data_IF_595749109547
#
_entry.id   IF_595749109547
#
_cell.length_a   1.000
_cell.length_b   1.000
_cell.length_c   1.000
_cell.angle_alpha   90.00
_cell.angle_beta   90.00
_cell.angle_gamma   90.00
#
_symmetry.space_group_name_H-M   'P 1'
#
loop_
_entity.id
_entity.type
_entity.pdbx_description
1 polymer ?
#
# COMPACT_ATOMS: atom_id res chain seq x y z
N UNK A 1 19.15 -44.36 74.49
CA UNK A 1 19.10 -45.69 73.57
C UNK A 1 18.69 -45.12 71.85
N UNK A 2 19.27 -45.94 70.94
CA UNK A 2 19.12 -45.34 69.26
C UNK A 2 17.85 -45.24 68.51
N UNK A 3 17.42 -44.36 67.58
CA UNK A 3 17.78 -44.94 65.89
C UNK A 3 17.13 -43.78 65.11
N UNK A 4 17.93 -43.55 63.94
CA UNK A 4 17.41 -42.90 62.83
C UNK A 4 16.42 -43.36 61.66
N UNK A 5 16.02 -42.45 60.74
CA UNK A 5 15.13 -43.27 59.89
C UNK A 5 15.05 -41.43 59.24
N UNK A 6 15.72 -40.63 58.18
CA UNK A 6 15.75 -41.08 56.84
C UNK A 6 14.29 -40.00 55.99
N UNK A 7 14.43 -39.25 55.31
CA UNK A 7 13.81 -38.59 53.82
C UNK A 7 12.29 -39.20 53.91
N UNK A 8 11.86 -37.89 53.44
CA UNK A 8 11.42 -37.77 52.00
C UNK A 8 10.96 -36.49 52.14
N UNK A 9 11.34 -35.69 50.66
CA UNK A 9 11.25 -34.22 50.46
C UNK A 9 10.63 -34.03 49.71
N UNK A 10 9.31 -33.24 49.51
CA UNK A 10 8.22 -33.13 48.68
C UNK A 10 8.00 -31.49 48.31
N UNK A 11 8.93 -31.15 47.50
CA UNK A 11 8.95 -29.56 46.69
C UNK A 11 7.75 -29.48 45.53
N UNK A 12 6.34 -28.85 46.06
CA UNK A 12 5.79 -28.80 44.56
C UNK A 12 6.03 -28.01 44.15
N UNK A 13 6.85 -28.39 42.85
CA UNK A 13 7.19 -26.92 41.94
C UNK A 13 5.53 -27.09 41.02
N UNK A 14 5.00 -25.47 41.28
CA UNK A 14 4.26 -25.34 40.48
C UNK A 14 4.62 -24.84 39.33
N UNK A 15 4.40 -25.56 38.37
CA UNK A 15 4.34 -25.07 36.55
C UNK A 15 3.53 -24.34 36.12
N UNK A 16 3.97 -23.09 36.13
CA UNK A 16 2.99 -22.06 35.73
C UNK A 16 3.33 -21.54 34.60
N UNK A 17 2.29 -22.67 33.57
CA UNK A 17 2.12 -22.82 31.78
C UNK A 17 1.87 -21.55 31.51
N UNK A 18 2.81 -20.94 31.15
CA UNK A 18 2.34 -19.34 30.34
C UNK A 18 1.98 -19.90 28.86
N UNK A 19 0.44 -19.53 28.61
CA UNK A 19 0.21 -20.15 26.69
C UNK A 19 0.69 -18.77 26.39
N UNK A 20 1.97 -19.01 25.66
CA UNK A 20 2.05 -18.25 24.49
C UNK A 20 0.69 -18.21 23.60
N UNK A 21 0.46 -17.08 23.38
CA UNK A 21 -0.69 -17.06 22.26
C UNK A 21 0.18 -16.53 20.92
N UNK A 22 0.34 -17.15 20.45
CA UNK A 22 0.78 -17.34 19.24
C UNK A 22 -0.43 -16.04 18.06
N UNK A 23 0.82 -14.93 18.00
CA UNK A 23 -0.32 -14.21 17.27
C UNK A 23 -0.01 -14.67 15.83
N UNK A 24 -1.36 -15.60 15.12
CA UNK A 24 -0.84 -15.83 13.67
C UNK A 24 -0.83 -14.60 12.82
N UNK A 25 0.43 -14.69 12.33
CA UNK A 25 0.57 -13.62 10.71
C UNK A 25 -0.26 -13.89 9.95
N UNK A 26 -1.47 -12.87 9.98
CA UNK A 26 -2.36 -13.55 9.10
C UNK A 26 -1.86 -13.14 7.38
N UNK A 27 -2.03 -14.20 7.10
CA UNK A 27 -1.56 -14.49 5.44
C UNK A 27 -1.84 -13.16 4.69
N UNK A 28 -1.15 -12.78 3.88
CA UNK A 28 -1.04 -11.69 3.28
C UNK A 28 -0.61 -11.54 1.41
N UNK A 29 -1.68 -11.68 0.81
CA UNK A 29 -1.89 -12.21 -0.23
C UNK A 29 -1.95 -11.18 -0.84
N UNK A 30 -1.11 -10.72 -2.29
CA UNK A 30 -1.12 -10.10 -3.53
C UNK A 30 -1.34 -9.87 -4.34
N UNK A 31 -2.62 -9.28 -5.35
CA UNK A 31 -2.94 -9.17 -6.45
C UNK A 31 -2.64 -8.06 -7.15
N UNK A 32 -1.85 -8.60 -8.74
CA UNK A 32 -1.20 -7.75 -9.57
C UNK A 32 -1.57 -7.16 -10.91
N UNK A 33 -1.92 -6.68 -11.86
CA UNK A 33 -2.19 -6.83 -13.09
C UNK A 33 -2.03 -8.27 -13.80
N UNK A 34 -1.54 -8.75 -13.44
CA UNK A 34 -1.13 -10.24 -13.78
C UNK A 34 -2.51 -11.39 -14.04
N UNK A 35 -2.59 -11.56 -13.05
CA UNK A 35 -4.06 -11.73 -12.18
C UNK A 35 -5.52 -11.21 -12.74
N UNK A 36 -5.48 -9.87 -13.94
CA UNK A 36 -6.26 -9.26 -14.35
C UNK A 36 -6.97 -10.51 -15.44
N UNK A 37 -8.36 -10.63 -15.01
CA UNK A 37 -9.07 -11.40 -16.75
C UNK A 37 -9.64 -10.17 -17.53
N UNK A 38 -9.81 -9.11 -16.90
CA UNK A 38 -11.15 -8.25 -17.77
C UNK A 38 -10.99 -6.86 -17.03
N UNK A 39 -10.94 -5.78 -17.64
CA UNK A 39 -10.57 -4.51 -17.45
C UNK A 39 -12.11 -3.59 -18.46
N UNK A 40 -13.20 -3.38 -17.65
CA UNK A 40 -13.77 -2.55 -18.37
C UNK A 40 -14.62 -0.95 -18.00
N UNK A 41 -14.08 0.03 -18.89
CA UNK A 41 -14.11 1.41 -18.51
C UNK A 41 -15.12 2.30 -18.73
N UNK A 42 -16.07 2.86 -18.40
CA UNK A 42 -17.14 3.74 -18.68
C UNK A 42 -16.53 5.21 -18.48
N UNK A 43 -16.38 5.90 -19.58
CA UNK A 43 -16.01 7.59 -19.03
C UNK A 43 -17.11 8.58 -19.46
N UNK A 44 -17.30 9.04 -18.58
CA UNK A 44 -18.37 10.46 -18.38
C UNK A 44 -17.60 11.51 -18.62
N UNK A 45 -18.63 12.57 -19.63
CA UNK A 45 -18.02 14.29 -19.61
C UNK A 45 -16.86 15.30 -18.42
N UNK A 46 -17.23 14.64 -16.87
CA UNK A 46 -17.32 15.21 -15.84
C UNK A 46 -16.08 14.89 -15.53
N UNK A 47 -14.83 14.84 -16.10
CA UNK A 47 -13.89 14.21 -15.58
C UNK A 47 -13.60 13.11 -14.51
N UNK A 48 -14.83 12.34 -14.97
CA UNK A 48 -14.91 10.52 -14.04
C UNK A 48 -15.25 9.74 -14.73
N UNK A 49 -14.46 8.22 -14.78
CA UNK A 49 -14.57 7.09 -15.01
C UNK A 49 -15.01 6.27 -14.23
N UNK A 50 -16.36 5.37 -14.53
CA UNK A 50 -16.46 3.98 -13.62
C UNK A 50 -15.69 2.99 -14.34
N UNK A 51 -14.38 2.44 -13.63
CA UNK A 51 -13.69 1.42 -13.51
C UNK A 51 -14.52 -0.07 -13.05
N UNK A 52 -14.50 -1.04 -13.65
CA UNK A 52 -14.69 -2.72 -13.35
C UNK A 52 -13.18 -3.29 -13.72
N UNK A 53 -12.81 -3.94 -12.75
CA UNK A 53 -11.43 -4.63 -12.85
C UNK A 53 -11.81 -6.07 -12.38
N UNK A 54 -11.75 -7.11 -12.90
CA UNK A 54 -12.25 -8.62 -12.82
C UNK A 54 -10.69 -9.48 -13.09
N UNK A 55 -10.27 -9.65 -11.25
CA UNK A 55 -9.13 -10.55 -11.37
C UNK A 55 -9.41 -12.10 -10.85
N UNK A 56 -8.44 -12.88 -11.31
CA UNK A 56 -8.54 -14.27 -10.44
C UNK A 56 -7.92 -14.08 -9.05
N UNK A 57 -8.13 -14.60 -7.80
CA UNK A 57 -7.40 -14.49 -6.78
C UNK A 57 -7.52 -15.26 -5.67
N UNK A 58 -6.79 -16.43 -5.39
CA UNK A 58 -5.95 -17.51 -4.84
C UNK A 58 -6.38 -16.73 -3.31
N UNK A 59 -7.21 -17.04 -2.56
CA UNK A 59 -7.15 -16.85 -0.77
C UNK A 59 -7.44 -17.91 -0.38
N UNK A 60 -6.35 -17.85 1.01
CA UNK A 60 -7.02 -18.87 1.99
C UNK A 60 -8.36 -18.84 2.80
N UNK A 61 -8.31 -20.01 2.60
CA UNK A 61 -9.56 -20.29 3.86
C UNK A 61 -9.20 -19.61 5.78
N UNK A 62 -10.04 -18.98 5.67
CA UNK A 62 -10.03 -18.09 7.05
C UNK A 62 -10.01 -16.60 6.93
N UNK A 63 -9.55 -16.31 7.76
CA UNK A 63 -9.14 -14.61 7.74
C UNK A 63 -7.75 -13.85 7.39
N UNK A 64 -7.75 -13.45 6.65
CA UNK A 64 -6.08 -12.79 5.80
C UNK A 64 -6.43 -11.04 4.70
N UNK A 65 -5.79 -11.01 4.71
CA UNK A 65 -5.37 -9.46 4.16
C UNK A 65 -4.86 -10.02 2.40
N UNK A 66 -5.47 -9.10 1.47
CA UNK A 66 -5.38 -9.14 0.36
C UNK A 66 -5.12 -7.41 0.44
N UNK A 67 -3.86 -7.59 -0.68
CA UNK A 67 -3.15 -6.40 -1.45
C UNK A 67 -3.64 -6.37 -2.56
N UNK A 68 -4.49 -5.27 -2.82
CA UNK A 68 -5.46 -5.44 -4.50
C UNK A 68 -4.81 -3.96 -5.28
N UNK A 69 -3.39 -4.28 -5.64
CA UNK A 69 -2.28 -3.53 -6.34
C UNK A 69 -2.51 -3.41 -7.71
N UNK A 70 -1.80 -1.79 -8.01
CA UNK A 70 -1.79 -1.86 -9.93
C UNK A 70 -3.67 -1.26 -10.11
N UNK A 71 -4.15 0.11 -9.47
CA UNK A 71 -5.12 0.25 -9.25
C UNK A 71 -5.13 1.68 -9.66
N UNK A 72 -6.38 2.76 -10.63
CA UNK A 72 -6.22 3.93 -11.01
C UNK A 72 -5.64 4.51 -10.05
N UNK A 73 -4.54 5.61 -9.91
CA UNK A 73 -4.13 6.76 -9.22
C UNK A 73 -4.84 7.62 -8.80
N UNK A 74 -5.95 8.02 -9.95
CA UNK A 74 -6.80 9.17 -9.49
C UNK A 74 -8.29 7.95 -8.77
N UNK A 75 -8.32 6.92 -8.33
CA UNK A 75 -9.44 6.37 -7.98
C UNK A 75 -9.88 7.19 -6.57
N UNK A 76 -11.22 7.12 -6.23
CA UNK A 76 -12.09 7.25 -5.36
C UNK A 76 -12.04 6.27 -4.19
N UNK A 77 -11.26 6.46 -3.21
CA UNK A 77 -11.86 4.98 -2.57
C UNK A 77 -13.42 5.00 -2.01
N UNK A 78 -13.72 5.83 -1.43
CA UNK A 78 -15.08 5.58 -0.94
C UNK A 78 -16.46 5.26 -1.79
N UNK A 79 -15.85 4.81 -3.48
CA UNK A 79 -16.96 4.51 -4.29
C UNK A 79 -16.08 3.20 -4.51
N UNK A 80 -15.31 2.60 -3.87
CA UNK A 80 -14.89 1.00 -4.42
C UNK A 80 -15.80 -0.15 -3.42
N UNK A 81 -16.57 -0.73 -4.25
CA UNK A 81 -17.15 -1.98 -4.40
C UNK A 81 -16.24 -2.99 -4.59
N UNK A 82 -16.62 -4.10 -3.91
CA UNK A 82 -16.14 -5.04 -4.42
C UNK A 82 -16.67 -6.75 -4.16
N UNK A 83 -16.58 -7.47 -5.04
CA UNK A 83 -17.56 -8.43 -4.55
C UNK A 83 -16.97 -10.25 -5.23
N UNK A 84 -17.25 -10.96 -5.44
CA UNK A 84 -17.17 -12.61 -5.86
C UNK A 84 -17.98 -13.14 -6.49
N UNK A 85 -17.54 -13.13 -8.10
CA UNK A 85 -18.62 -13.08 -9.01
C UNK A 85 -19.08 -15.02 -9.01
N UNK A 86 -17.99 -15.70 -8.43
CA UNK A 86 -18.39 -17.22 -8.11
C UNK A 86 -18.56 -18.17 -6.64
N UNK A 87 -18.20 -17.06 -5.88
CA UNK A 87 -18.82 -17.49 -4.40
C UNK A 87 -19.29 -16.03 -3.43
N UNK A 88 -20.33 -15.82 -4.43
CA UNK A 88 -20.80 -14.32 -3.36
C UNK A 88 -20.60 -14.46 -1.66
N UNK A 89 -21.17 -15.04 -1.50
CA UNK A 89 -21.57 -15.36 -0.03
C UNK A 89 -20.42 -15.76 0.84
N UNK A 90 -19.40 -16.40 0.31
CA UNK A 90 -18.42 -16.87 1.21
C UNK A 90 -16.87 -16.03 1.27
N UNK A 91 -16.93 -14.73 0.58
CA UNK A 91 -16.32 -13.76 0.64
C UNK A 91 -16.83 -12.80 0.82
N UNK A 92 -15.99 -12.21 2.32
CA UNK A 92 -16.56 -11.04 3.21
C UNK A 92 -15.40 -10.26 3.39
N UNK A 93 -15.31 -8.56 3.49
CA UNK A 93 -14.58 -7.58 3.62
C UNK A 93 -14.74 -7.05 5.20
N UNK A 94 -13.89 -7.31 6.21
CA UNK A 94 -13.98 -6.60 7.38
C UNK A 94 -13.45 -5.56 7.31
N UNK A 95 -12.21 -4.95 6.78
CA UNK A 95 -11.70 -3.96 6.72
C UNK A 95 -11.38 -3.25 5.06
N UNK A 96 -11.38 -1.78 4.77
CA UNK A 96 -11.18 -1.85 3.85
C UNK A 96 -10.29 -0.14 4.09
N UNK A 97 -8.78 -0.40 3.73
CA UNK A 97 -8.00 0.66 3.93
C UNK A 97 -7.27 0.77 2.25
N UNK A 98 -7.48 2.04 1.89
CA UNK A 98 -6.63 2.81 0.75
C UNK A 98 -5.49 3.25 1.43
N UNK A 99 -4.28 2.73 0.38
CA UNK A 99 -3.00 3.23 0.52
C UNK A 99 -2.48 4.19 -0.79
N UNK A 100 -2.74 5.54 -0.56
CA UNK A 100 -2.33 6.87 -1.74
C UNK A 100 -0.82 7.29 -1.23
N UNK A 101 -0.11 6.88 -0.35
CA UNK A 101 1.31 7.40 -0.18
C UNK A 101 2.21 6.93 -1.22
N UNK A 102 1.37 7.73 -2.52
CA UNK A 102 2.64 7.34 -3.69
C UNK A 102 3.92 7.81 -3.86
N UNK A 103 4.90 7.49 -4.02
CA UNK A 103 6.13 7.73 -3.66
C UNK A 103 6.65 9.15 -4.37
N UNK A 104 6.66 9.59 -3.55
CA UNK A 104 6.96 11.16 -3.58
C UNK A 104 8.40 11.92 -3.03
N UNK A 105 8.87 12.41 -3.24
CA UNK A 105 10.36 13.06 -2.74
C UNK A 105 9.64 13.57 -1.00
N UNK A 106 8.86 14.65 -0.50
CA UNK A 106 8.38 14.64 0.44
C UNK A 106 8.00 13.41 1.26
N UNK A 107 7.26 12.49 0.98
CA UNK A 107 6.85 11.14 1.69
C UNK A 107 8.08 10.13 1.98
N UNK A 108 8.91 10.08 1.06
CA UNK A 108 10.34 9.47 0.96
C UNK A 108 10.81 10.28 2.24
N UNK A 109 10.90 11.32 2.70
CA UNK A 109 11.47 12.00 3.38
C UNK A 109 11.09 11.51 4.80
N UNK A 110 9.97 11.87 5.25
CA UNK A 110 8.91 11.54 6.12
C UNK A 110 8.99 10.33 6.99
N UNK A 111 9.19 9.20 5.84
CA UNK A 111 9.82 8.15 6.34
C UNK A 111 11.82 7.99 6.97
N UNK A 112 12.51 9.07 6.52
CA UNK A 112 13.69 9.32 7.08
C UNK A 112 13.79 10.32 8.16
N UNK A 113 13.09 10.71 8.61
CA UNK A 113 12.88 11.66 9.64
C UNK A 113 13.58 10.68 11.17
N UNK A 114 14.57 10.83 11.71
CA UNK A 114 15.44 10.50 12.52
C UNK A 114 16.26 9.49 12.18
N UNK A 115 16.57 9.34 11.01
CA UNK A 115 17.37 8.24 10.07
C UNK A 115 18.51 9.37 9.29
N UNK A 116 19.85 8.67 9.07
CA UNK A 116 20.87 9.39 8.56
C UNK A 116 20.47 9.34 7.02
N UNK A 117 21.18 10.59 6.34
CA UNK A 117 20.48 11.10 5.09
C UNK A 117 21.90 11.47 4.74
N UNK A 118 22.36 11.29 3.20
CA UNK A 118 23.61 11.96 2.36
C UNK A 118 23.14 13.03 1.77
N UNK A 119 23.81 14.09 1.78
CA UNK A 119 23.68 15.64 1.05
C UNK A 119 24.56 15.89 -0.06
N UNK A 120 24.81 15.70 -1.42
CA UNK A 120 25.59 15.66 -2.61
C UNK A 120 25.36 17.84 -2.68
N UNK A 121 26.33 18.50 -2.56
CA UNK A 121 26.00 19.86 -2.84
C UNK A 121 27.19 19.61 -3.85
N UNK A 122 27.52 20.21 -4.99
CA UNK A 122 28.28 20.65 -6.40
C UNK A 122 28.55 21.92 -6.52
N UNK A 123 29.80 22.39 -5.89
CA UNK A 123 30.64 23.39 -6.00
C UNK A 123 31.00 23.93 -7.33
N UNK A 124 30.11 25.01 -8.05
CA UNK A 124 30.50 24.99 -9.54
C UNK A 124 31.97 26.05 -9.68
N UNK A 125 32.12 26.86 -8.67
CA UNK A 125 33.25 27.73 -8.23
C UNK A 125 34.54 26.76 -8.62
N UNK A 126 34.56 25.68 -7.52
CA UNK A 126 35.70 24.92 -7.12
C UNK A 126 35.84 23.74 -8.00
N UNK A 127 34.89 23.69 -8.70
CA UNK A 127 34.44 22.08 -9.59
C UNK A 127 34.74 20.76 -8.47
N UNK A 128 34.12 21.04 -7.33
CA UNK A 128 34.35 19.84 -6.30
C UNK A 128 33.03 19.43 -5.87
N UNK A 129 32.58 18.43 -5.91
CA UNK A 129 31.55 17.92 -5.24
C UNK A 129 31.92 17.60 -3.41
N UNK A 130 30.96 18.53 -2.68
CA UNK A 130 30.97 17.79 -1.14
C UNK A 130 29.55 16.82 -0.78
N UNK A 131 30.33 16.35 -0.24
CA UNK A 131 29.45 14.72 0.47
C UNK A 131 29.23 15.19 2.02
N UNK A 132 27.99 15.32 2.45
CA UNK A 132 27.50 15.47 3.56
C UNK A 132 26.61 14.28 4.41
N UNK A 133 26.98 14.03 5.47
CA UNK A 133 26.37 12.80 6.39
C UNK A 133 25.92 14.03 7.52
N UNK A 134 24.23 13.73 7.23
CA UNK A 134 23.09 14.47 7.66
C UNK A 134 22.38 13.53 8.57
N UNK A 135 21.65 13.96 9.71
CA UNK A 135 20.51 13.11 10.44
C UNK A 135 19.40 14.33 9.94
N UNK A 136 18.22 13.50 9.42
CA UNK A 136 16.84 14.49 9.06
C UNK A 136 16.35 14.37 10.37
N UNK A 137 16.04 15.60 10.90
CA UNK A 137 14.99 16.58 11.85
C UNK A 137 13.38 16.21 11.48
N UNK A 138 13.53 16.93 10.67
CA UNK A 138 12.19 17.23 10.44
C UNK A 138 12.18 17.83 9.02
N UNK A 139 10.62 17.31 8.28
CA UNK A 139 10.05 17.77 6.98
C UNK A 139 9.10 18.63 7.12
N UNK A 140 8.57 19.23 8.27
CA UNK A 140 7.55 19.86 8.15
C UNK A 140 7.70 21.60 7.45
N UNK A 141 7.27 21.75 6.81
CA UNK A 141 7.14 23.16 6.65
C UNK A 141 8.58 23.35 5.92
N UNK A 142 9.52 22.49 5.52
CA UNK A 142 11.14 22.53 5.25
C UNK A 142 11.94 21.81 5.94
N UNK A 143 12.99 21.58 5.48
CA UNK A 143 13.95 20.30 6.25
C UNK A 143 15.07 20.74 6.88
N UNK A 144 14.71 19.81 8.07
CA UNK A 144 15.99 20.39 9.28
C UNK A 144 16.81 19.34 9.72
N UNK A 145 18.51 19.48 9.43
CA UNK A 145 18.91 18.87 9.63
C UNK A 145 20.08 18.78 10.86
N UNK A 146 20.20 17.82 11.28
CA UNK A 146 21.38 17.74 12.11
C UNK A 146 23.19 17.37 11.21
N UNK A 147 24.23 18.19 11.70
CA UNK A 147 24.98 17.92 10.68
C UNK A 147 25.97 18.44 11.76
N UNK A 148 26.75 16.80 12.30
CA UNK A 148 27.56 17.20 13.21
C UNK A 148 26.82 17.50 14.81
N UNK A 149 27.53 18.73 14.87
CA UNK A 149 26.82 19.33 16.09
C UNK A 149 26.02 20.67 16.15
N UNK A 150 25.72 20.69 14.85
CA UNK A 150 24.99 21.72 14.23
C UNK A 150 23.59 21.49 13.98
N UNK A 151 22.70 23.02 14.28
CA UNK A 151 21.28 22.10 13.44
C UNK A 151 21.08 23.22 12.17
N UNK A 152 20.60 22.19 11.32
CA UNK A 152 20.60 23.52 9.81
C UNK A 152 19.39 23.91 9.29
N UNK A 153 18.84 24.75 8.77
CA UNK A 153 16.92 24.79 8.62
C UNK A 153 17.38 25.20 6.94
N UNK A 154 17.42 23.95 6.56
CA UNK A 154 17.32 23.58 5.28
C UNK A 154 19.28 23.35 4.76
N UNK A 155 19.29 22.73 3.84
CA UNK A 155 20.86 22.82 3.59
C UNK A 155 20.94 22.29 1.82
N UNK A 156 21.71 22.91 0.93
CA UNK A 156 22.23 23.05 -0.59
C UNK A 156 22.29 21.97 -1.22
N UNK A 157 21.55 21.54 -1.87
CA UNK A 157 21.89 20.05 -2.73
C UNK A 157 21.28 18.51 -2.98
N UNK A 158 21.55 17.83 -3.38
CA UNK A 158 20.73 16.40 -3.39
C UNK A 158 20.29 15.88 -2.26
N UNK A 159 19.25 15.13 -1.95
CA UNK A 159 19.36 13.86 -0.72
C UNK A 159 19.42 12.87 -1.47
N UNK A 160 20.39 12.27 -0.86
CA UNK A 160 20.82 10.51 -0.73
C UNK A 160 20.02 9.57 0.22
N UNK A 161 18.90 9.54 -0.06
CA UNK A 161 18.93 7.64 0.79
C UNK A 161 19.34 6.68 0.47
N UNK A 162 19.66 6.43 2.00
CA UNK A 162 20.69 4.74 1.56
C UNK A 162 19.34 3.62 0.47
N UNK A 163 18.15 3.88 0.73
CA UNK A 163 17.58 2.45 0.45
C UNK A 163 15.60 3.15 0.55
N UNK A 164 15.08 2.25 -0.23
CA UNK A 164 13.55 2.72 0.02
C UNK A 164 13.06 2.13 1.27
N UNK A 165 12.33 2.49 2.12
CA UNK A 165 11.87 1.53 3.64
C UNK A 165 10.63 0.75 2.83
N UNK A 166 10.80 -0.65 3.23
CA UNK A 166 10.16 -1.94 2.91
C UNK A 166 8.76 -1.54 2.89
N UNK A 167 8.00 -0.95 3.81
CA UNK A 167 6.64 -0.69 4.10
C UNK A 167 5.94 0.16 2.84
N UNK A 168 6.96 0.86 2.06
CA UNK A 168 6.48 1.96 1.17
C UNK A 168 5.87 1.20 -0.40
N UNK A 169 4.46 1.99 -0.12
CA UNK A 169 3.76 1.35 -1.50
C UNK A 169 4.21 2.35 -3.25
N UNK A 170 4.86 1.81 -3.85
CA UNK A 170 5.29 2.62 -5.22
C UNK A 170 4.30 2.75 -6.00
N UNK A 171 3.09 1.98 -5.75
CA UNK A 171 1.73 1.91 -6.57
C UNK A 171 0.20 2.01 -5.90
N UNK A 172 -0.81 2.84 -6.47
CA UNK A 172 -1.71 2.93 -5.43
C UNK A 172 -2.30 0.96 -5.77
N UNK A 173 -2.69 0.96 -3.98
CA UNK A 173 -2.90 0.06 -3.60
C UNK A 173 -3.93 -0.09 -2.70
N UNK A 174 -5.51 -1.21 -3.05
CA UNK A 174 -5.96 -1.27 -1.97
C UNK A 174 -6.16 -2.81 -0.92
N UNK A 175 -6.25 -2.12 0.35
CA UNK A 175 -5.55 -3.06 1.55
C UNK A 175 -7.05 -3.61 2.11
N UNK A 176 -7.23 -5.23 1.95
CA UNK A 176 -8.64 -5.34 2.04
C UNK A 176 -7.95 -6.40 3.60
N UNK A 177 -8.60 -6.29 4.74
CA UNK A 177 -9.06 -7.74 5.82
C UNK A 177 -10.03 -8.31 5.02
N UNK A 178 -9.62 -9.45 4.50
CA UNK A 178 -11.21 -10.34 4.19
C UNK A 178 -11.42 -11.63 5.49
N UNK A 179 -12.89 -12.26 5.07
CA UNK A 179 -12.87 -13.26 5.34
C UNK A 179 -13.56 -14.41 4.40
N UNK A 180 -12.62 -15.56 4.08
CA UNK A 180 -13.19 -16.84 3.63
C UNK A 180 -13.59 -17.78 3.25
N UNK A 181 -14.48 -18.22 2.82
CA UNK A 181 -14.81 -19.96 3.23
C UNK A 181 -14.77 -20.78 2.15
N UNK A 182 -14.19 -20.12 0.82
CA UNK A 182 -14.54 -20.95 -0.34
C UNK A 182 -12.68 -21.38 -0.57
N UNK A 183 -12.42 -22.52 -0.77
CA UNK A 183 -11.58 -23.30 -0.91
C UNK A 183 -10.67 -22.63 -2.45
N UNK A 184 -11.87 -22.37 -3.48
CA UNK A 184 -11.28 -22.69 -4.90
C UNK A 184 -10.96 -21.14 -5.11
N UNK A 185 -10.05 -20.50 -6.13
CA UNK A 185 -10.06 -19.20 -6.40
C UNK A 185 -10.91 -18.48 -6.82
N UNK A 186 -11.07 -17.27 -6.32
CA UNK A 186 -12.19 -16.27 -6.34
C UNK A 186 -12.31 -15.50 -7.62
N UNK A 187 -13.09 -15.12 -8.89
CA UNK A 187 -13.48 -14.21 -9.23
C UNK A 187 -13.61 -12.75 -8.98
N UNK A 188 -12.53 -12.39 -8.57
CA UNK A 188 -13.06 -10.50 -7.67
C UNK A 188 -13.27 -9.46 -8.40
N UNK A 189 -14.62 -9.22 -8.71
CA UNK A 189 -14.95 -7.77 -9.21
C UNK A 189 -14.75 -6.82 -8.34
N UNK A 190 -14.18 -5.38 -8.93
CA UNK A 190 -14.02 -4.54 -8.16
C UNK A 190 -14.12 -3.07 -8.74
N UNK A 191 -15.14 -3.04 -8.48
CA UNK A 191 -15.75 -1.76 -9.33
C UNK A 191 -15.32 -0.32 -8.57
N UNK A 192 -14.89 1.06 -9.00
CA UNK A 192 -15.17 2.01 -8.62
C UNK A 192 -15.02 3.45 -9.26
N UNK A 193 -15.00 4.71 -8.78
CA UNK A 193 -14.91 5.77 -9.86
C UNK A 193 -13.27 6.39 -9.58
N UNK A 194 -12.76 6.87 -10.74
CA UNK A 194 -11.57 7.49 -10.88
C UNK A 194 -11.74 8.80 -11.69
N UNK A 195 -10.90 9.73 -11.01
CA UNK A 195 -11.30 11.12 -11.52
C UNK A 195 -10.01 11.00 -12.74
N UNK A 196 -9.80 12.32 -13.34
CA UNK A 196 -8.92 12.92 -14.51
C UNK A 196 -9.11 11.74 -15.97
N UNK A 197 -10.04 11.53 -16.33
CA UNK A 197 -10.38 10.95 -17.43
C UNK A 197 -11.50 11.66 -18.16
N UNK A 198 -11.26 12.06 -19.46
CA UNK A 198 -12.75 13.04 -20.30
C UNK A 198 -12.50 12.92 -21.63
N UNK A 199 -13.32 12.68 -22.01
CA UNK A 199 -13.71 11.92 -23.52
C UNK A 199 -14.57 13.17 -24.03
N UNK A 200 -14.17 13.75 -25.82
CA UNK A 200 -15.07 14.14 -26.35
C UNK A 200 -15.26 13.55 -27.66
N UNK A 201 -16.37 13.86 -28.25
CA UNK A 201 -16.74 13.34 -29.69
C UNK A 201 -17.43 14.48 -30.64
N UNK A 202 -16.98 14.79 -31.40
CA UNK A 202 -17.24 15.88 -32.79
C UNK A 202 -18.01 14.66 -33.67
N UNK A 203 -19.08 14.91 -33.73
CA UNK A 203 -19.84 14.23 -34.95
C UNK A 203 -20.11 15.26 -36.33
N UNK A 204 -19.76 14.85 -37.60
CA UNK A 204 -20.17 15.51 -38.75
C UNK A 204 -20.77 14.61 -39.36
N UNK A 205 -22.41 14.80 -39.82
CA UNK A 205 -22.95 14.30 -40.59
C UNK A 205 -23.26 15.28 -42.04
N UNK A 206 -22.81 15.10 -43.36
CA UNK A 206 -23.27 15.09 -44.53
C UNK A 206 -24.51 14.51 -44.91
N UNK A 207 -25.24 15.68 -45.44
CA UNK A 207 -26.48 14.86 -45.89
C UNK A 207 -26.88 15.16 -47.59
N UNK A 208 -27.52 14.31 -47.92
CA UNK A 208 -27.64 14.85 -49.56
C UNK A 208 -28.93 16.05 -49.50
N UNK A 209 -29.32 16.70 -50.45
CA UNK A 209 -29.89 17.73 -50.79
C UNK A 209 -31.41 17.94 -50.23
N UNK A 210 -31.75 16.53 -50.42
CA UNK A 210 -33.25 15.94 -49.81
C UNK A 210 -33.28 15.87 -48.52
N UNK A 211 -32.44 16.14 -47.72
CA UNK A 211 -32.08 15.43 -46.53
C UNK A 211 -33.01 14.07 -45.86
N UNK A 212 -32.93 12.70 -46.88
CA UNK A 212 -32.99 11.78 -47.38
C UNK A 212 -31.92 10.55 -46.89
N UNK A 213 -30.68 10.87 -47.06
CA UNK A 213 -29.52 10.20 -46.60
C UNK A 213 -28.62 10.76 -46.30
N UNK A 214 -27.41 10.33 -45.03
CA UNK A 214 -25.96 10.72 -45.06
C UNK A 214 -24.87 9.99 -46.15
#
# INVERSE_FOLDING_TARGET
MRVRYFIFCLVCLGIVMAAFTSVTAGVVVNSKADQQTMVELTVYNDNFALVKDIRKVELPVGEGELNFMDVASHIMPVTVHVRSLNYPEDFTILEQTYRYDLMSPGKLLEKYVGKKVKIINWNEFQDRIDIVEAILLSTNQGQIYKIGNEIYLGYPGYKVLPEIPEDFVTEPTLKWSYKNRAEKAHKLEVSYLTTNINWKVDYVMVLNEDDTSS
#
